data_IF_532542145362
#
_entry.id   IF_532542145362
#
_cell.length_a   1.000
_cell.length_b   1.000
_cell.length_c   1.000
_cell.angle_alpha   90.00
_cell.angle_beta   90.00
_cell.angle_gamma   90.00
#
_symmetry.space_group_name_H-M   'P 1'
#
loop_
_entity.id
_entity.type
_entity.pdbx_description
1 polymer ?
#
# COMPACT_ATOMS: atom_id res chain seq x y z
N UNK A 1 19.40 15.08 -1.51
CA UNK A 1 17.78 15.11 -1.27
C UNK A 1 17.85 16.65 -0.07
N UNK A 2 16.44 17.46 -1.10
CA UNK A 2 16.16 18.37 -0.35
C UNK A 2 15.00 17.95 0.73
N UNK A 3 14.84 18.44 1.80
CA UNK A 3 13.64 17.91 2.80
C UNK A 3 12.56 18.09 2.10
N UNK A 4 11.40 16.91 2.36
CA UNK A 4 9.83 17.02 1.59
C UNK A 4 9.40 16.22 3.13
N UNK A 5 7.99 16.83 3.08
CA UNK A 5 6.71 15.97 3.93
C UNK A 5 6.40 14.92 3.36
N UNK A 6 6.12 13.74 4.06
CA UNK A 6 5.32 12.43 3.94
C UNK A 6 4.20 12.68 4.99
N UNK A 7 3.38 11.74 4.16
CA UNK A 7 1.86 11.46 5.22
C UNK A 7 2.09 10.24 5.08
N UNK A 8 1.85 9.58 5.64
CA UNK A 8 1.29 7.99 6.02
C UNK A 8 -0.32 8.36 6.68
N UNK A 9 -1.04 7.94 5.97
CA UNK A 9 -2.62 8.22 6.27
C UNK A 9 -3.02 6.71 6.83
N UNK A 10 -3.75 7.20 7.96
CA UNK A 10 -4.17 5.41 8.81
C UNK A 10 -5.79 5.67 8.03
N UNK A 11 -6.18 3.97 7.81
CA UNK A 11 -7.60 4.22 7.14
C UNK A 11 -7.80 2.82 7.85
N UNK A 12 -9.32 2.43 7.93
CA UNK A 12 -10.06 1.61 8.36
C UNK A 12 -11.04 1.51 7.25
N UNK A 13 -10.42 0.71 6.00
CA UNK A 13 -11.19 0.19 4.87
C UNK A 13 -12.24 -0.58 5.38
N UNK A 14 -13.94 -0.62 5.05
CA UNK A 14 -14.65 -1.44 5.06
C UNK A 14 -14.90 -2.05 3.77
N UNK A 15 -15.99 -2.84 3.37
CA UNK A 15 -15.97 -3.71 2.67
C UNK A 15 -16.94 -2.83 1.12
N UNK A 16 -16.89 -1.70 0.94
CA UNK A 16 -17.57 -0.44 0.23
C UNK A 16 -16.35 0.41 -0.86
N UNK A 17 -16.07 0.09 -1.48
CA UNK A 17 -14.50 1.00 -2.49
C UNK A 17 -15.43 2.61 -2.50
N UNK A 18 -16.54 3.02 -2.44
CA UNK A 18 -17.27 3.89 -2.79
C UNK A 18 -17.32 4.62 -1.27
N UNK A 19 -17.50 4.41 -0.27
CA UNK A 19 -16.97 4.37 1.11
C UNK A 19 -15.44 4.88 1.62
N UNK A 20 -14.99 3.88 1.59
CA UNK A 20 -13.15 4.37 0.84
C UNK A 20 -12.90 5.00 0.19
N UNK A 21 -13.30 5.37 -0.73
CA UNK A 21 -13.04 6.47 -1.73
C UNK A 21 -12.95 7.81 -0.98
N UNK A 22 -14.23 8.08 -0.39
CA UNK A 22 -14.44 9.04 0.22
C UNK A 22 -13.41 9.79 2.12
N UNK A 23 -13.23 7.94 2.52
CA UNK A 23 -12.67 8.58 3.91
C UNK A 23 -10.64 9.00 3.16
N UNK A 24 -11.00 8.21 1.97
CA UNK A 24 -9.33 8.57 1.30
C UNK A 24 -9.27 9.85 0.88
N UNK A 25 -10.09 10.06 0.07
CA UNK A 25 -10.62 11.82 -0.48
C UNK A 25 -9.98 12.56 0.36
N UNK A 26 -10.98 12.56 1.90
CA UNK A 26 -10.74 13.43 3.07
C UNK A 26 -9.03 13.23 3.79
N UNK A 27 -8.55 12.48 4.09
CA UNK A 27 -7.74 12.46 4.42
C UNK A 27 -6.63 13.27 3.85
N UNK A 28 -6.27 12.41 2.42
CA UNK A 28 -5.17 12.62 1.41
C UNK A 28 -5.61 14.23 1.34
N UNK A 29 -6.84 15.11 0.92
CA UNK A 29 -6.90 16.54 1.50
C UNK A 29 -6.19 17.40 3.06
N UNK A 30 -6.63 16.75 3.78
CA UNK A 30 -6.01 17.17 4.89
C UNK A 30 -4.59 16.97 4.87
N UNK A 31 -4.25 15.60 4.61
CA UNK A 31 -2.55 15.94 4.36
C UNK A 31 -1.65 16.75 3.78
N UNK A 32 -2.17 16.82 2.34
CA UNK A 32 -2.09 17.69 1.76
C UNK A 32 -2.09 19.46 2.25
N UNK A 33 -2.87 19.56 2.81
CA UNK A 33 -3.18 20.50 3.44
C UNK A 33 -2.41 21.43 4.90
N UNK A 34 -1.87 20.13 5.25
CA UNK A 34 -0.85 20.09 6.50
C UNK A 34 0.57 20.23 5.05
N UNK A 35 0.68 20.47 4.12
CA UNK A 35 1.60 20.75 3.50
C UNK A 35 2.65 19.22 3.05
N UNK A 36 1.90 18.18 3.02
CA UNK A 36 2.41 16.85 2.50
C UNK A 36 2.71 16.86 1.13
N UNK A 37 3.45 16.57 0.53
CA UNK A 37 3.95 16.30 -0.93
C UNK A 37 3.88 14.85 -1.87
N UNK A 38 4.54 14.05 -0.68
CA UNK A 38 4.23 12.52 -0.60
C UNK A 38 3.35 12.14 0.05
N UNK A 39 1.98 11.43 -0.36
CA UNK A 39 0.94 11.00 0.56
C UNK A 39 0.66 9.56 0.35
N UNK A 40 0.82 8.10 1.62
CA UNK A 40 0.52 7.18 1.54
C UNK A 40 -0.59 6.58 2.06
N UNK A 41 -1.55 5.63 1.43
CA UNK A 41 -2.06 5.21 1.65
C UNK A 41 -2.14 3.42 2.43
N UNK A 42 -2.71 2.86 3.35
CA UNK A 42 -2.92 1.61 3.31
C UNK A 42 -2.97 0.27 2.24
N UNK A 43 -2.41 -0.65 2.98
CA UNK A 43 -2.42 -1.76 1.75
C UNK A 43 -4.17 -2.13 1.86
N UNK A 44 -4.92 -2.31 0.74
CA UNK A 44 -6.38 -2.62 1.16
C UNK A 44 -7.23 -1.72 0.97
N UNK A 45 -6.79 -0.46 0.30
CA UNK A 45 -7.34 1.08 0.66
C UNK A 45 -8.83 1.02 -0.31
N UNK A 46 -8.90 0.04 -0.76
CA UNK A 46 -10.06 -0.05 -1.61
C UNK A 46 -11.40 -0.94 -1.81
N UNK A 47 -11.22 -2.05 -0.51
CA UNK A 47 -11.57 -2.81 0.47
C UNK A 47 -11.36 -4.06 1.00
N UNK A 48 -11.96 -4.07 2.08
CA UNK A 48 -11.02 -5.42 2.96
C UNK A 48 -12.93 -6.32 2.93
N UNK A 49 -12.25 -7.33 2.85
CA UNK A 49 -13.87 -8.61 1.75
C UNK A 49 -12.83 -9.91 2.38
N UNK A 50 -13.21 -10.56 3.34
CA UNK A 50 -12.99 -11.64 4.16
C UNK A 50 -13.94 -12.81 2.80
N UNK A 51 -14.94 -12.98 2.67
CA UNK A 51 -15.97 -13.60 2.22
C UNK A 51 -15.16 -13.71 0.51
N UNK A 52 -15.28 -14.64 -0.15
CA UNK A 52 -14.78 -15.74 -1.54
C UNK A 52 -15.47 -15.06 -2.43
N UNK A 53 -17.08 -15.17 -1.89
CA UNK A 53 -17.93 -14.97 -3.25
C UNK A 53 -18.43 -13.24 -3.52
N UNK A 54 -18.50 -12.72 -2.03
CA UNK A 54 -18.62 -11.41 -2.18
C UNK A 54 -17.15 -10.51 -3.01
N UNK A 55 -16.03 -11.00 -2.69
CA UNK A 55 -15.06 -10.58 -3.23
C UNK A 55 -15.11 -10.38 -4.98
N UNK A 56 -15.75 -11.34 -5.60
CA UNK A 56 -15.48 -11.50 -6.83
C UNK A 56 -16.31 -10.27 -7.56
N UNK A 57 -16.97 -9.86 -6.78
CA UNK A 57 -18.38 -8.70 -7.05
C UNK A 57 -17.79 -7.30 -6.80
N UNK A 58 -17.06 -7.19 -5.69
CA UNK A 58 -16.68 -6.17 -4.94
C UNK A 58 -15.34 -5.61 -6.07
N UNK A 59 -14.50 -6.32 -6.93
CA UNK A 59 -13.19 -6.22 -7.30
C UNK A 59 -13.25 -5.54 -9.02
N UNK A 60 -12.99 -5.05 -9.59
CA UNK A 60 -12.76 -4.51 -10.86
C UNK A 60 -11.35 -4.00 -11.83
N UNK A 61 -11.10 -4.25 -13.08
CA UNK A 61 -10.46 -4.01 -13.39
C UNK A 61 -9.73 -2.25 -13.28
N UNK A 62 -8.23 -2.21 -13.16
CA UNK A 62 -7.81 -0.94 -12.97
C UNK A 62 -8.49 0.37 -13.59
N UNK A 63 -8.51 0.27 -15.25
CA UNK A 63 -9.96 1.59 -15.92
C UNK A 63 -10.93 1.62 -15.14
N UNK A 64 -11.53 1.01 -14.14
CA UNK A 64 -12.58 0.79 -13.84
C UNK A 64 -12.88 0.95 -12.47
N UNK A 65 -11.72 0.63 -11.67
CA UNK A 65 -11.75 1.11 -10.29
C UNK A 65 -11.67 2.41 -9.80
N UNK A 66 -12.51 2.48 -8.45
CA UNK A 66 -12.86 3.65 -8.23
C UNK A 66 -11.93 4.59 -7.13
N UNK A 67 -10.96 3.79 -6.79
CA UNK A 67 -9.74 4.02 -6.04
C UNK A 67 -8.90 4.44 -7.11
N UNK A 68 -8.54 3.90 -8.21
CA UNK A 68 -7.27 4.38 -9.23
C UNK A 68 -8.15 5.65 -9.64
N UNK A 69 -9.51 5.74 -9.78
CA UNK A 69 -9.85 6.99 -10.72
C UNK A 69 -9.84 8.30 -9.50
N UNK A 70 -9.76 8.10 -8.24
CA UNK A 70 -10.44 9.28 -6.98
C UNK A 70 -8.69 9.49 -6.80
N UNK A 71 -7.97 8.43 -6.92
CA UNK A 71 -6.24 8.87 -6.31
C UNK A 71 -5.86 10.11 -7.36
N UNK A 72 -6.14 9.33 -8.97
CA UNK A 72 -5.17 10.04 -10.21
C UNK A 72 -6.22 11.21 -10.12
N UNK A 73 -7.15 11.53 -9.85
CA UNK A 73 -7.64 13.02 -9.60
C UNK A 73 -7.37 13.83 -8.69
N UNK A 74 -6.98 12.94 -7.27
CA UNK A 74 -6.76 13.79 -6.66
C UNK A 74 -5.27 14.19 -6.34
N UNK A 75 -4.21 13.55 -6.92
CA UNK A 75 -3.02 13.56 -7.14
C UNK A 75 -2.61 14.76 -7.93
N UNK A 76 -3.17 14.80 -9.01
CA UNK A 76 -3.36 16.05 -9.96
C UNK A 76 -4.10 17.31 -9.43
N UNK A 77 -4.64 17.50 -8.44
CA UNK A 77 -5.58 18.62 -8.29
C UNK A 77 -4.99 19.03 -6.93
N UNK A 78 -4.41 18.62 -6.58
CA UNK A 78 -3.57 18.82 -4.88
C UNK A 78 -1.78 19.07 -5.52
N UNK A 79 -1.22 18.53 -6.45
CA UNK A 79 -0.06 18.46 -6.98
C UNK A 79 0.55 17.91 -6.15
N UNK A 80 0.18 16.57 -5.76
CA UNK A 80 1.19 15.95 -4.87
C UNK A 80 1.79 14.40 -5.43
N UNK A 81 2.58 13.78 -4.85
CA UNK A 81 2.89 12.41 -5.07
C UNK A 81 1.84 11.55 -3.77
N UNK A 82 0.57 10.36 -4.91
CA UNK A 82 -0.22 9.93 -3.96
C UNK A 82 0.19 8.20 -4.16
N UNK A 83 0.51 8.03 -3.11
CA UNK A 83 0.91 6.13 -3.20
C UNK A 83 -0.31 5.35 -2.73
N UNK A 84 -1.13 4.54 -3.63
CA UNK A 84 -1.72 3.96 -3.36
C UNK A 84 -1.17 2.69 -2.89
N UNK A 85 -1.24 2.30 -0.82
CA UNK A 85 -0.64 1.36 -0.89
C UNK A 85 -0.68 0.44 -1.18
N UNK A 86 -1.88 -0.41 -1.07
CA UNK A 86 -2.72 -1.07 -2.36
C UNK A 86 -4.36 -0.81 -2.53
N UNK A 87 -4.27 -1.48 -3.65
CA UNK A 87 -5.94 -1.91 -3.72
C UNK A 87 -6.01 -3.53 -4.59
N UNK A 88 -7.27 -4.06 -4.43
CA UNK A 88 -6.94 -5.48 -5.02
C UNK A 88 -7.87 -5.28 -6.46
N UNK A 89 -7.10 -5.88 -7.32
CA UNK A 89 -7.46 -5.08 -9.18
C UNK A 89 -7.75 -6.48 -9.90
N UNK A 90 -8.70 -6.82 -10.63
CA UNK A 90 -8.75 -7.80 -11.39
C UNK A 90 -8.10 -8.11 -12.55
N UNK A 91 -7.40 -8.69 -12.91
CA UNK A 91 -6.84 -8.89 -13.83
C UNK A 91 -7.22 -9.71 -15.01
N UNK A 92 -6.65 -9.99 -16.36
CA UNK A 92 -6.59 -10.21 -17.17
C UNK A 92 -7.62 -11.77 -17.61
N UNK A 93 -6.49 -12.51 -16.71
CA UNK A 93 -6.28 -13.79 -16.10
C UNK A 93 -7.66 -14.38 -15.23
N UNK A 94 -8.58 -13.56 -15.00
CA UNK A 94 -9.24 -13.35 -13.58
C UNK A 94 -9.22 -14.03 -12.41
N UNK A 95 -7.69 -13.61 -11.88
CA UNK A 95 -6.99 -13.29 -10.66
C UNK A 95 -6.88 -12.29 -10.29
N UNK A 96 -7.12 -12.03 -8.85
CA UNK A 96 -6.88 -10.67 -8.41
C UNK A 96 -4.97 -10.17 -8.35
N UNK A 97 -4.89 -9.23 -8.33
CA UNK A 97 -3.63 -8.49 -8.07
C UNK A 97 -3.20 -7.54 -6.67
N UNK A 98 -2.56 -7.85 -5.62
CA UNK A 98 -2.66 -6.54 -4.70
C UNK A 98 -1.70 -5.74 -4.96
N UNK A 99 -2.13 -4.65 -5.46
CA UNK A 99 -2.04 -3.78 -6.59
C UNK A 99 -1.32 -2.76 -5.90
N UNK A 100 0.21 -2.04 -5.65
CA UNK A 100 0.16 -0.66 -5.25
C UNK A 100 0.71 0.49 -6.19
N UNK A 101 -0.10 1.71 -6.54
CA UNK A 101 0.11 2.34 -7.24
C UNK A 101 0.69 3.67 -6.96
N UNK A 102 1.84 4.81 -7.70
CA UNK A 102 1.95 5.60 -7.48
C UNK A 102 1.45 6.61 -8.83
N UNK A 103 0.84 7.74 -8.09
CA UNK A 103 0.32 8.66 -9.05
C UNK A 103 1.55 9.97 -8.61
N UNK A 104 1.90 10.83 -10.20
CA UNK A 104 2.18 11.93 -10.20
C UNK A 104 1.93 13.29 -9.85
N UNK A 105 2.80 14.35 -9.43
CA UNK A 105 1.76 15.82 -9.53
C UNK A 105 0.77 15.84 -10.65
N UNK A 106 1.13 15.43 -11.56
CA UNK A 106 0.20 15.54 -12.54
C UNK A 106 -0.93 14.40 -12.79
N UNK A 107 -1.30 13.49 -12.06
CA UNK A 107 -1.85 12.72 -12.32
C UNK A 107 -1.70 11.32 -13.27
N UNK A 108 -0.53 11.24 -13.61
CA UNK A 108 0.74 10.11 -14.78
C UNK A 108 0.70 9.46 -13.43
N UNK A 109 0.36 8.04 -13.80
CA UNK A 109 0.74 6.52 -12.98
C UNK A 109 2.33 6.37 -13.07
N UNK A 110 2.97 6.41 -12.08
CA UNK A 110 4.25 6.58 -12.65
C UNK A 110 5.18 5.17 -12.43
N UNK A 111 4.45 4.29 -11.00
CA UNK A 111 4.89 3.11 -10.99
C UNK A 111 3.98 2.26 -10.50
N UNK A 112 3.74 0.80 -10.95
CA UNK A 112 2.80 -0.25 -10.33
C UNK A 112 3.63 -1.47 -9.64
N UNK A 113 3.36 -1.79 -8.55
CA UNK A 113 3.78 -2.66 -7.77
C UNK A 113 2.66 -3.68 -7.53
N UNK A 114 2.87 -5.34 -7.94
CA UNK A 114 2.02 -6.62 -7.71
C UNK A 114 2.78 -6.75 -6.16
N UNK A 115 1.80 -7.67 -5.22
CA UNK A 115 2.56 -7.84 -3.94
C UNK A 115 3.60 -8.70 -4.54
N UNK A 116 4.62 -9.65 -4.16
CA UNK A 116 5.36 -10.39 -4.37
C UNK A 116 5.06 -11.47 -3.14
N UNK A 117 5.29 -11.34 -2.30
CA UNK A 117 5.07 -12.25 -1.21
C UNK A 117 3.47 -12.43 -0.29
N UNK A 118 3.14 -13.58 -1.02
CA UNK A 118 1.21 -13.07 -0.56
C UNK A 118 1.25 -14.61 1.02
N UNK A 119 0.17 -13.89 2.04
CA UNK A 119 0.28 -14.02 3.40
C UNK A 119 -0.39 -15.93 3.22
N UNK A 120 0.14 -16.48 2.96
CA UNK A 120 -0.10 -17.94 3.48
C UNK A 120 0.85 -18.29 4.59
N UNK A 121 -0.06 -18.88 5.54
CA UNK A 121 -0.07 -19.21 6.73
C UNK A 121 -1.00 -20.46 7.87
N UNK A 122 -0.08 -20.92 8.43
CA UNK A 122 -1.11 -21.79 9.51
C UNK A 122 -0.86 -21.33 10.85
N UNK A 123 -1.30 -20.96 11.41
CA UNK A 123 -1.40 -20.56 12.90
C UNK A 123 -2.30 -21.81 13.76
N UNK A 124 -1.49 -21.37 14.72
CA UNK A 124 -1.83 -22.54 15.97
C UNK A 124 -2.71 -23.19 16.47
N UNK A 125 -3.70 -22.52 15.78
CA UNK A 125 -5.52 -23.05 16.39
C UNK A 125 -5.83 -23.51 15.26
N UNK A 126 -5.35 -24.06 14.29
CA UNK A 126 -5.81 -24.64 12.97
C UNK A 126 -6.09 -23.85 12.42
N UNK A 127 -6.15 -22.25 11.96
CA UNK A 127 -6.51 -21.44 11.22
C UNK A 127 -5.81 -20.88 10.06
N UNK A 128 -6.05 -21.59 9.12
CA UNK A 128 -4.97 -21.57 7.35
C UNK A 128 -5.40 -20.68 6.86
N UNK A 129 -5.07 -19.31 6.57
CA UNK A 129 -4.89 -18.30 5.67
C UNK A 129 -4.20 -18.51 4.06
N UNK A 130 -4.68 -18.42 3.04
CA UNK A 130 -4.29 -18.81 1.50
C UNK A 130 -4.60 -17.42 0.96
N UNK A 131 -3.75 -16.56 0.84
CA UNK A 131 -4.18 -15.20 -0.16
C UNK A 131 -3.87 -15.63 -1.56
N UNK A 132 -2.90 -16.91 -1.97
CA UNK A 132 -2.40 -17.06 -3.03
C UNK A 132 -3.81 -17.53 -3.79
N UNK A 133 -4.55 -18.31 -3.19
CA UNK A 133 -5.82 -18.73 -3.67
C UNK A 133 -6.85 -17.82 -4.52
N UNK A 134 -6.58 -16.47 -4.06
CA UNK A 134 -7.61 -15.66 -4.73
C UNK A 134 -6.68 -14.71 -5.64
N UNK A 135 -5.26 -14.63 -5.38
CA UNK A 135 -4.35 -13.59 -5.78
C UNK A 135 -3.15 -14.64 -6.44
N UNK A 136 -2.79 -13.76 -7.33
CA UNK A 136 -1.55 -13.96 -8.14
C UNK A 136 -0.16 -12.83 -7.75
N UNK A 137 0.78 -13.33 -7.64
CA UNK A 137 1.83 -12.82 -7.24
C UNK A 137 2.90 -12.29 -7.86
N UNK A 138 3.51 -10.99 -7.65
CA UNK A 138 4.09 -10.43 -8.21
C UNK A 138 5.29 -10.67 -8.32
N UNK A 139 6.20 -10.47 -9.14
CA UNK A 139 7.71 -11.36 -9.57
C UNK A 139 8.77 -10.23 -9.71
N UNK A 140 8.28 -9.35 -9.84
CA UNK A 140 9.62 -8.09 -9.88
C UNK A 140 9.85 -6.75 -8.62
N UNK A 141 10.68 -6.55 -8.23
CA UNK A 141 11.13 -5.64 -6.98
C UNK A 141 11.15 -3.90 -8.05
N UNK A 142 10.43 -3.17 -7.60
CA UNK A 142 10.49 -2.21 -8.32
C UNK A 142 11.14 -0.79 -7.41
N UNK A 143 12.14 -0.11 -8.04
CA UNK A 143 12.13 1.23 -7.37
C UNK A 143 11.94 2.44 -8.56
N UNK A 144 11.11 3.37 -8.29
CA UNK A 144 11.25 4.20 -8.99
C UNK A 144 11.72 5.97 -8.65
N UNK A 145 12.11 6.47 -9.50
CA UNK A 145 12.24 7.88 -8.83
C UNK A 145 11.11 9.01 -8.82
N UNK A 146 11.01 10.10 -7.70
CA UNK A 146 10.06 10.70 -7.34
C UNK A 146 11.17 12.08 -7.34
N UNK A 147 10.32 13.14 -8.58
CA UNK A 147 11.19 14.45 -8.59
C UNK A 147 9.75 15.46 -9.01
N UNK A 148 9.87 16.29 -8.19
CA UNK A 148 8.76 17.51 -8.47
C UNK A 148 7.65 17.65 -7.00
N UNK A 149 6.93 18.54 -7.10
CA UNK A 149 6.22 18.49 -5.78
C UNK A 149 7.31 19.19 -5.08
N UNK A 150 8.07 20.04 -5.09
CA UNK A 150 9.30 20.19 -3.43
C UNK A 150 10.30 18.79 -3.47
N UNK A 151 9.95 17.88 -4.01
CA UNK A 151 10.96 16.37 -4.11
C UNK A 151 11.70 16.93 -4.52
N UNK A 152 13.22 16.40 -4.72
CA UNK A 152 14.79 16.53 -5.32
C UNK A 152 15.23 14.95 -5.45
N UNK A 153 14.22 14.64 -6.22
CA UNK A 153 15.32 12.97 -6.87
C UNK A 153 15.19 11.92 -5.78
N UNK A 154 14.30 11.93 -5.12
CA UNK A 154 14.26 10.44 -4.13
C UNK A 154 13.42 9.21 -4.70
N UNK A 155 14.32 8.43 -4.26
CA UNK A 155 14.34 6.68 -5.23
C UNK A 155 13.72 6.25 -4.10
N UNK A 156 12.15 5.91 -4.67
CA UNK A 156 11.20 5.05 -3.71
C UNK A 156 11.03 3.40 -3.84
N UNK A 157 11.15 2.49 -3.12
CA UNK A 157 11.25 0.95 -3.21
C UNK A 157 9.56 0.48 -2.72
N UNK A 158 9.53 -0.56 -3.29
CA UNK A 158 8.15 -0.60 -3.34
C UNK A 158 7.89 -2.18 -2.62
N UNK A 159 7.21 -2.05 -1.71
CA UNK A 159 7.07 -3.58 -0.55
C UNK A 159 5.09 -3.45 -0.14
N UNK A 160 4.76 -4.60 -0.09
CA UNK A 160 3.37 -4.46 0.51
C UNK A 160 3.32 -5.48 1.74
N UNK A 161 2.88 -5.04 2.76
CA UNK A 161 2.56 -5.62 4.13
C UNK A 161 3.42 -7.17 4.31
N UNK A 162 3.21 -8.08 3.64
CA UNK A 162 3.87 -9.47 3.74
C UNK A 162 5.12 -9.40 3.96
N UNK A 163 5.17 -8.50 2.51
CA UNK A 163 6.51 -8.25 2.07
C UNK A 163 8.16 -7.75 3.50
N UNK A 164 7.00 -7.56 4.22
CA UNK A 164 8.18 -7.16 5.51
C UNK A 164 8.89 -8.04 5.69
N UNK A 165 8.50 -9.13 5.75
CA UNK A 165 9.26 -10.18 6.79
C UNK A 165 10.58 -10.86 5.74
N UNK A 166 10.36 -10.22 4.23
CA UNK A 166 11.25 -10.84 3.23
C UNK A 166 12.24 -9.92 3.18
N UNK A 167 13.79 -9.55 3.82
CA UNK A 167 14.45 -8.48 3.90
C UNK A 167 15.51 -8.70 2.72
N UNK A 168 15.25 -9.24 1.69
CA UNK A 168 16.37 -9.57 0.37
C UNK A 168 14.98 -8.71 -0.60
N UNK A 169 14.09 -8.23 -0.90
CA UNK A 169 13.75 -7.48 -1.15
C UNK A 169 13.84 -6.26 -1.19
N UNK A 170 14.12 -5.50 0.31
CA UNK A 170 14.19 -4.20 0.79
C UNK A 170 16.13 -4.25 0.64
N UNK A 171 16.52 -5.54 0.23
CA UNK A 171 17.71 -5.21 0.55
C UNK A 171 18.16 -5.17 -1.55
N UNK A 172 17.95 -5.83 -1.98
CA UNK A 172 17.77 -5.41 -3.73
C UNK A 172 17.23 -4.29 -3.98
N UNK A 173 15.95 -3.63 -2.91
CA UNK A 173 15.15 -1.87 -3.24
C UNK A 173 16.87 -1.08 -3.11
N UNK A 174 17.35 -1.51 -1.80
CA UNK A 174 18.82 -0.40 -1.32
C UNK A 174 19.84 -0.26 -2.66
N UNK A 175 20.10 -1.30 -2.89
CA UNK A 175 21.59 -1.69 -3.54
C UNK A 175 21.06 -1.70 -5.15
N UNK A 176 19.56 -0.94 -5.34
CA UNK A 176 19.13 0.09 -6.88
C UNK A 176 18.90 1.10 -6.45
N UNK A 177 19.47 1.75 -5.37
CA UNK A 177 19.67 3.21 -4.70
C UNK A 177 18.38 3.88 -4.12
N UNK A 178 17.31 2.65 -3.66
CA UNK A 178 16.03 3.02 -2.82
C UNK A 178 16.38 4.01 -1.37
N UNK A 179 16.27 5.48 -1.69
CA UNK A 179 16.60 5.83 -0.13
C UNK A 179 15.62 5.62 0.84
N UNK A 180 14.03 5.87 -0.03
CA UNK A 180 13.10 5.61 0.61
C UNK A 180 12.31 4.25 0.29
N UNK A 181 11.96 3.56 1.39
CA UNK A 181 11.10 1.98 1.41
C UNK A 181 9.60 2.18 1.55
N UNK A 182 8.92 1.64 0.72
CA UNK A 182 7.27 1.92 1.21
C UNK A 182 7.29 0.43 2.32
N UNK A 183 6.04 0.47 2.97
CA UNK A 183 5.60 -0.75 3.74
C UNK A 183 4.09 -0.24 4.10
N UNK A 184 3.06 -0.02 3.36
CA UNK A 184 1.86 0.04 3.03
C UNK A 184 1.14 -1.26 3.66
N UNK A 185 0.31 -1.27 4.71
CA UNK A 185 0.08 -2.56 5.59
C UNK A 185 -1.58 -2.84 5.99
N UNK A 186 -2.02 -4.09 5.89
CA UNK A 186 -3.10 -4.43 7.08
C UNK A 186 -2.65 -4.98 7.33
N UNK A 187 -1.46 -5.11 8.50
CA UNK A 187 -1.05 -5.96 9.69
C UNK A 187 -2.07 -6.46 10.49
N UNK A 188 -1.92 -7.72 10.62
CA UNK A 188 -3.10 -8.29 12.04
C UNK A 188 -2.98 -7.71 13.36
N UNK A 189 -3.44 -7.61 14.07
CA UNK A 189 -3.11 -6.95 15.43
C UNK A 189 -2.47 -7.93 16.18
N UNK A 190 -2.56 -9.50 16.21
CA UNK A 190 -1.46 -9.95 17.28
C UNK A 190 -0.19 -10.05 16.82
N UNK A 191 -0.21 -10.05 15.24
CA UNK A 191 1.09 -10.19 14.73
C UNK A 191 1.77 -8.55 14.54
N UNK A 192 0.93 -7.22 14.54
CA UNK A 192 1.51 -5.97 14.53
C UNK A 192 2.15 -6.06 16.11
N UNK A 193 1.28 -6.21 16.99
CA UNK A 193 1.98 -5.39 18.54
C UNK A 193 2.89 -6.40 18.70
N UNK A 194 3.21 -7.69 18.62
CA UNK A 194 4.44 -8.45 17.86
C UNK A 194 5.95 -7.81 17.34
N UNK A 195 5.64 -7.57 15.72
CA UNK A 195 6.37 -7.62 14.87
C UNK A 195 6.22 -6.26 14.21
N UNK A 196 5.40 -5.15 13.62
CA UNK A 196 5.39 -4.23 12.86
C UNK A 196 6.52 -3.36 13.61
N UNK A 197 6.41 -2.53 14.36
CA UNK A 197 7.71 -1.75 14.51
C UNK A 197 9.32 -2.04 14.43
N UNK A 198 9.27 -3.62 15.08
CA UNK A 198 10.98 -4.14 15.00
C UNK A 198 11.15 -4.85 13.62
N UNK A 199 10.21 -5.11 12.93
CA UNK A 199 10.54 -5.13 11.47
C UNK A 199 10.43 -4.64 10.47
N UNK A 200 9.40 -2.79 10.84
CA UNK A 200 9.83 -1.73 9.96
C UNK A 200 11.16 -0.61 9.90
N UNK A 201 11.51 -1.03 11.29
CA UNK A 201 13.16 -0.55 12.28
C UNK A 201 14.09 -1.46 11.57
N UNK A 202 13.72 -2.57 11.54
CA UNK A 202 15.22 -3.09 10.73
C UNK A 202 15.64 -3.03 9.44
N UNK A 203 14.51 -2.81 8.75
CA UNK A 203 14.47 -2.60 7.17
C UNK A 203 15.20 -0.74 6.96
N UNK A 204 14.37 -0.13 7.81
CA UNK A 204 15.31 0.98 7.86
C UNK A 204 16.71 1.38 8.16
N UNK A 205 16.77 0.45 9.28
CA UNK A 205 18.32 0.56 9.95
C UNK A 205 19.39 -0.44 8.88
N UNK A 206 19.02 -1.26 8.26
CA UNK A 206 19.89 -2.64 7.41
C UNK A 206 20.43 -1.96 6.41
N UNK A 207 19.50 -1.09 5.53
CA UNK A 207 19.48 -0.70 4.33
C UNK A 207 20.17 1.13 4.35
N UNK A 208 19.73 1.21 5.65
CA UNK A 208 20.45 2.90 5.54
C UNK A 208 19.23 3.77 4.67
N UNK A 209 18.52 3.22 4.75
CA UNK A 209 17.30 4.10 3.89
C UNK A 209 15.95 4.64 5.27
N UNK A 210 14.92 5.40 4.42
CA UNK A 210 13.65 6.08 5.34
C UNK A 210 12.60 4.91 5.23
N UNK A 211 11.67 4.71 6.15
CA UNK A 211 10.69 4.00 6.01
C UNK A 211 9.21 4.73 6.08
N UNK A 212 8.34 4.75 5.20
CA UNK A 212 6.99 4.97 5.49
C UNK A 212 6.15 3.90 4.94
N UNK A 213 5.07 3.76 6.08
CA UNK A 213 4.64 2.46 6.16
C UNK A 213 2.74 3.06 6.85
N UNK A 214 2.27 3.17 5.73
CA UNK A 214 0.65 3.73 6.21
C UNK A 214 -0.04 2.45 6.49
N UNK A 215 -0.13 2.04 7.52
CA UNK A 215 -1.64 0.81 7.85
C UNK A 215 -3.08 1.32 8.21
N UNK A 216 -3.47 0.36 7.77
CA UNK A 216 -5.32 0.02 8.43
C UNK A 216 -4.97 -0.17 9.48
N UNK A 217 -6.02 0.30 10.39
CA UNK A 217 -6.15 0.12 11.87
C UNK A 217 -7.82 -0.29 12.74
N UNK A 218 -7.78 -0.62 13.49
CA UNK A 218 -8.56 -0.95 14.40
C UNK A 218 -9.82 -2.10 13.60
N UNK A 219 -10.92 -2.65 14.22
CA UNK A 219 -11.75 -3.20 13.94
C UNK A 219 -12.75 -3.22 12.64
N UNK A 220 -12.22 -3.90 11.70
CA UNK A 220 -13.00 -4.01 10.43
C UNK A 220 -14.36 -4.51 10.23
N UNK A 221 -15.25 -3.87 9.15
CA UNK A 221 -16.77 -4.73 8.64
C UNK A 221 -16.74 -5.78 8.99
N UNK A 222 -15.28 -6.57 8.23
CA UNK A 222 -15.46 -7.81 7.79
C UNK A 222 -14.80 -9.02 9.18
N UNK A 223 -14.75 -8.03 10.17
CA UNK A 223 -14.55 -9.38 11.23
C UNK A 223 -13.11 -9.04 11.59
N UNK A 224 -12.06 -8.47 10.81
CA UNK A 224 -10.75 -8.42 11.75
C UNK A 224 -10.48 -7.45 11.90
N UNK A 225 -9.34 -7.74 13.07
CA UNK A 225 -8.93 -6.57 13.75
C UNK A 225 -7.05 -5.96 13.19
N UNK A 226 -6.83 -4.85 12.56
CA UNK A 226 -5.52 -4.26 12.14
C UNK A 226 -5.13 -3.93 13.23
N UNK A 227 -3.51 -3.43 13.04
CA UNK A 227 -2.60 -2.48 13.84
C UNK A 227 -1.76 -1.93 12.85
N UNK A 228 -0.95 -0.70 12.95
CA UNK A 228 -0.03 -0.27 12.46
C UNK A 228 -0.25 1.40 12.73
#
# INVERSE_FOLDING_TARGET
MGAFKAAAIQMRSGTSPERNAVDLERLVREAAGLGATYIQSPEMTGALVRDSQARAASFTSEDKDIIVSTSRKLAKELGVFLHIGSTAILRADGKLANRALLFGPDGATLAIYDKIHMFDVDLDNGESWRESAAYEPGTEAVVTEISGAGIDGARLGFAVCYDLRFPQLFRAEALAGADLLSVPAAFTRQTGEAHWHVLLRARAIENGAYVVAAAQGGLHEDGRETYG
#
